data_IF_904461677526
#
_entry.id   IF_904461677526
#
_cell.length_a   1.000
_cell.length_b   1.000
_cell.length_c   1.000
_cell.angle_alpha   90.00
_cell.angle_beta   90.00
_cell.angle_gamma   90.00
#
_symmetry.space_group_name_H-M   'P 1'
#
loop_
_entity.id
_entity.type
_entity.pdbx_description
1 polymer ?
#
# COMPACT_ATOMS: atom_id res chain seq x y z
N UNK A 1 14.29 8.46 -48.06
CA UNK A 1 15.28 7.71 -47.32
C UNK A 1 14.67 7.49 -45.98
N UNK A 2 14.05 6.36 -46.00
CA UNK A 2 13.52 6.09 -44.81
C UNK A 2 14.36 5.55 -43.60
N UNK A 3 14.92 6.24 -42.94
CA UNK A 3 15.48 6.05 -41.52
C UNK A 3 14.95 5.20 -40.75
N UNK A 4 15.46 3.69 -40.40
CA UNK A 4 15.20 2.77 -39.67
C UNK A 4 15.42 3.11 -38.28
N UNK A 5 14.32 2.97 -37.51
CA UNK A 5 14.56 3.26 -36.05
C UNK A 5 15.86 2.55 -35.15
N UNK A 6 16.76 3.26 -34.94
CA UNK A 6 17.89 2.22 -33.99
C UNK A 6 17.94 2.34 -32.98
N UNK A 7 18.46 0.55 -32.18
CA UNK A 7 18.40 0.51 -31.09
C UNK A 7 19.35 0.83 -30.34
N UNK A 8 19.53 1.95 -29.28
CA UNK A 8 20.64 2.62 -28.83
C UNK A 8 21.51 1.63 -28.01
N UNK A 9 22.51 2.17 -27.32
CA UNK A 9 23.49 1.12 -26.91
C UNK A 9 23.02 0.97 -25.19
N UNK A 10 21.91 2.10 -24.57
CA UNK A 10 21.53 1.95 -23.32
C UNK A 10 20.01 1.10 -23.46
N UNK A 11 19.25 1.17 -24.58
CA UNK A 11 18.02 0.33 -24.90
C UNK A 11 18.25 -1.72 -24.58
N UNK A 12 19.57 -1.37 -25.33
CA UNK A 12 20.19 -3.16 -25.21
C UNK A 12 20.63 -3.85 -23.75
N UNK A 13 20.95 -2.69 -23.12
CA UNK A 13 21.36 -2.57 -21.99
C UNK A 13 20.38 -2.77 -21.07
N UNK A 14 19.35 -2.22 -21.46
CA UNK A 14 18.08 -1.96 -20.29
C UNK A 14 17.10 -3.38 -20.45
N UNK A 15 17.44 -4.04 -21.99
CA UNK A 15 16.61 -5.35 -22.01
C UNK A 15 17.50 -6.14 -21.55
N UNK A 16 18.84 -6.50 -21.62
CA UNK A 16 19.60 -7.43 -20.91
C UNK A 16 19.23 -7.24 -19.61
N UNK A 17 19.08 -6.29 -18.65
CA UNK A 17 18.44 -6.21 -17.15
C UNK A 17 17.27 -6.69 -17.21
N UNK A 18 16.63 -6.78 -18.07
CA UNK A 18 15.04 -6.59 -17.95
C UNK A 18 15.05 -8.38 -17.95
N UNK A 19 15.95 -8.85 -18.76
CA UNK A 19 15.57 -10.49 -18.62
C UNK A 19 16.61 -11.33 -18.03
N UNK A 20 17.71 -10.23 -17.03
CA UNK A 20 18.13 -10.49 -15.49
C UNK A 20 16.86 -10.76 -14.27
N UNK A 21 16.35 -9.48 -14.47
CA UNK A 21 15.44 -9.17 -13.26
C UNK A 21 14.35 -10.51 -13.68
N UNK A 22 14.22 -10.62 -14.71
CA UNK A 22 12.85 -11.35 -15.01
C UNK A 22 13.38 -13.07 -14.77
N UNK A 23 14.30 -13.54 -14.62
CA UNK A 23 15.06 -14.63 -13.90
C UNK A 23 15.04 -14.96 -11.88
N UNK A 24 15.78 -13.79 -11.77
CA UNK A 24 15.42 -13.72 -10.48
C UNK A 24 14.71 -13.31 -9.79
N UNK A 25 13.46 -13.02 -9.86
CA UNK A 25 12.17 -12.61 -9.80
C UNK A 25 11.33 -14.08 -9.35
N UNK A 26 12.02 -15.37 -10.34
CA UNK A 26 11.28 -16.19 -9.99
C UNK A 26 10.17 -16.90 -10.14
N UNK A 27 9.14 -18.01 -9.55
CA UNK A 27 7.82 -18.25 -10.19
C UNK A 27 6.73 -17.55 -9.58
N UNK A 28 7.20 -17.22 -8.37
CA UNK A 28 5.84 -16.65 -7.25
C UNK A 28 5.78 -14.70 -7.78
N UNK A 29 6.71 -14.01 -8.49
CA UNK A 29 6.90 -12.91 -9.03
C UNK A 29 6.94 -12.96 -10.39
N UNK A 30 5.57 -12.76 -11.15
CA UNK A 30 5.30 -12.97 -12.41
C UNK A 30 5.68 -11.55 -13.34
N UNK A 31 6.79 -11.13 -14.50
CA UNK A 31 6.68 -10.23 -14.77
C UNK A 31 6.19 -10.33 -16.33
N UNK A 32 4.92 -8.94 -16.07
CA UNK A 32 4.26 -8.87 -17.42
C UNK A 32 4.78 -8.02 -18.01
N UNK A 33 4.95 -8.30 -19.58
CA UNK A 33 5.42 -6.49 -20.22
C UNK A 33 3.69 -6.10 -20.61
N UNK A 34 3.87 -4.46 -20.37
CA UNK A 34 3.71 -3.36 -20.70
C UNK A 34 3.78 -3.04 -22.22
N UNK A 35 2.90 -3.01 -22.64
CA UNK A 35 3.21 -3.04 -24.51
C UNK A 35 2.02 -1.83 -24.30
N UNK A 36 2.86 -0.71 -25.44
CA UNK A 36 2.54 0.66 -25.80
C UNK A 36 3.08 1.85 -24.47
N UNK A 37 2.44 2.41 -23.79
CA UNK A 37 2.60 4.18 -22.51
C UNK A 37 3.51 3.20 -21.62
N UNK A 38 5.33 3.87 -21.91
CA UNK A 38 6.12 3.57 -21.17
C UNK A 38 5.49 4.26 -19.59
N UNK A 39 5.29 5.63 -19.67
CA UNK A 39 5.35 6.78 -18.57
C UNK A 39 6.11 5.85 -17.47
N UNK A 40 7.65 6.03 -18.27
CA UNK A 40 8.99 4.95 -18.05
C UNK A 40 8.66 4.24 -16.57
N UNK A 41 7.84 3.15 -16.69
CA UNK A 41 7.58 1.74 -16.07
C UNK A 41 7.77 0.66 -17.57
N UNK A 42 9.09 -0.05 -17.08
CA UNK A 42 9.28 -1.46 -18.47
C UNK A 42 8.21 -2.33 -17.60
N UNK A 43 7.94 -2.72 -16.59
CA UNK A 43 7.23 -3.77 -16.58
C UNK A 43 6.18 -3.81 -15.45
N UNK A 44 4.94 -4.67 -15.48
CA UNK A 44 4.09 -4.84 -14.35
C UNK A 44 4.39 -6.62 -13.45
N UNK A 45 4.79 -6.37 -12.19
CA UNK A 45 4.99 -7.63 -11.99
C UNK A 45 3.86 -8.26 -10.92
N UNK A 46 3.23 -8.96 -11.34
CA UNK A 46 1.92 -9.94 -10.29
C UNK A 46 2.80 -10.82 -9.24
N UNK A 47 2.93 -10.56 -8.49
CA UNK A 47 2.71 -11.56 -7.12
C UNK A 47 1.44 -12.75 -7.24
N UNK A 48 1.97 -13.71 -7.09
CA UNK A 48 0.71 -15.08 -7.07
C UNK A 48 1.05 -15.73 -5.48
N UNK A 49 -0.07 -15.68 -4.91
CA UNK A 49 -0.30 -16.61 -3.35
C UNK A 49 -1.35 -17.53 -3.23
N UNK A 50 -1.05 -18.36 -2.66
CA UNK A 50 -2.53 -18.66 -2.29
C UNK A 50 -3.71 -18.43 -2.15
N UNK A 51 -3.61 -17.14 -1.98
CA UNK A 51 -5.29 -16.79 -1.69
C UNK A 51 -5.95 -15.92 -2.88
N UNK A 52 -5.61 -15.56 -4.24
CA UNK A 52 -5.75 -15.69 -5.25
C UNK A 52 -6.20 -14.19 -5.32
N UNK A 53 -5.76 -13.37 -4.76
CA UNK A 53 -5.54 -11.76 -4.73
C UNK A 53 -4.35 -11.31 -5.18
N UNK A 54 -4.58 -10.80 -6.70
CA UNK A 54 -3.81 -10.13 -7.45
C UNK A 54 -2.97 -8.95 -6.98
N UNK A 55 -1.40 -9.10 -6.53
CA UNK A 55 -0.98 -7.83 -6.05
C UNK A 55 -0.09 -7.58 -6.93
N UNK A 56 0.47 -6.30 -6.69
CA UNK A 56 1.24 -5.76 -8.26
C UNK A 56 2.28 -4.67 -7.98
N UNK A 57 3.54 -4.63 -8.66
CA UNK A 57 4.72 -3.98 -8.38
C UNK A 57 4.11 -3.40 -9.65
N UNK A 58 5.09 -2.12 -10.01
CA UNK A 58 5.55 -1.44 -11.07
C UNK A 58 6.95 -1.33 -11.21
N UNK A 59 8.03 -1.58 -12.23
CA UNK A 59 9.12 -1.59 -12.38
C UNK A 59 9.99 -1.04 -13.52
N UNK A 60 10.54 -0.18 -12.72
CA UNK A 60 11.45 0.48 -14.14
C UNK A 60 12.72 -0.02 -13.69
N UNK A 61 12.98 -1.06 -14.62
CA UNK A 61 14.58 -1.36 -14.82
C UNK A 61 15.58 -0.85 -15.47
N UNK A 62 17.17 -0.40 -14.90
CA UNK A 62 18.20 0.13 -15.13
C UNK A 62 19.31 -1.00 -14.88
N UNK A 63 19.47 -1.07 -16.56
CA UNK A 63 20.72 -1.90 -16.50
C UNK A 63 22.19 -0.51 -16.92
N UNK A 64 23.24 -1.11 -16.15
CA UNK A 64 24.59 -0.81 -16.96
C UNK A 64 25.61 -1.91 -17.22
N UNK A 65 27.02 -1.19 -18.34
CA UNK A 65 27.92 -2.02 -18.58
C UNK A 65 28.64 -2.18 -17.87
N UNK A 66 28.70 -1.28 -16.62
CA UNK A 66 29.94 -1.10 -15.62
C UNK A 66 29.84 -1.88 -14.47
N UNK A 67 30.52 -2.21 -13.51
CA UNK A 67 30.81 -2.72 -11.93
C UNK A 67 30.14 -1.69 -11.00
N UNK A 68 29.19 -2.29 -10.67
CA UNK A 68 28.60 -1.31 -9.75
C UNK A 68 29.28 -0.87 -8.48
N UNK A 69 29.39 0.29 -8.11
CA UNK A 69 30.17 1.29 -7.39
C UNK A 69 29.38 0.91 -5.80
N UNK A 70 29.55 0.84 -4.46
CA UNK A 70 29.24 0.96 -3.61
C UNK A 70 30.04 1.86 -3.33
N UNK A 71 29.01 2.99 -2.61
CA UNK A 71 29.55 4.72 -2.37
C UNK A 71 29.22 4.47 -0.34
N UNK A 72 29.74 5.84 0.22
CA UNK A 72 29.06 5.98 1.70
C UNK A 72 27.82 6.19 1.68
N UNK A 73 27.04 6.19 1.13
CA UNK A 73 25.33 6.29 0.67
C UNK A 73 24.71 4.67 0.00
N UNK A 74 25.67 4.01 -0.15
CA UNK A 74 25.10 2.73 -0.58
C UNK A 74 25.67 2.98 -2.36
N UNK A 75 24.62 2.01 -2.73
CA UNK A 75 24.52 1.98 -4.29
C UNK A 75 24.26 3.28 -5.25
N UNK A 76 24.68 3.77 -5.99
CA UNK A 76 24.69 5.47 -6.36
C UNK A 76 24.06 4.56 -8.24
N UNK A 77 23.06 5.48 -8.53
CA UNK A 77 22.50 5.09 -9.83
C UNK A 77 22.35 6.78 -10.03
N UNK A 78 23.24 7.35 -10.79
CA UNK A 78 23.22 8.68 -11.59
C UNK A 78 22.60 8.79 -12.79
N UNK A 79 22.22 9.23 -12.96
CA UNK A 79 20.87 10.28 -14.56
C UNK A 79 19.73 9.46 -14.47
N UNK A 80 19.32 9.02 -12.93
CA UNK A 80 17.63 8.65 -12.96
C UNK A 80 16.73 9.98 -13.55
N UNK A 81 15.83 9.86 -14.35
CA UNK A 81 14.95 11.43 -14.89
C UNK A 81 14.54 11.35 -13.59
N UNK A 82 14.51 13.05 -13.25
CA UNK A 82 13.72 13.39 -12.55
C UNK A 82 11.69 13.33 -12.71
N UNK A 83 11.87 13.64 -14.02
CA UNK A 83 10.42 13.13 -14.19
C UNK A 83 9.92 11.97 -13.87
N UNK A 84 10.96 10.64 -13.71
CA UNK A 84 10.23 9.51 -13.21
C UNK A 84 9.98 9.67 -11.73
N UNK A 85 10.75 10.13 -10.76
CA UNK A 85 10.41 10.28 -9.40
C UNK A 85 8.80 11.15 -9.87
N UNK A 86 8.55 12.14 -10.40
CA UNK A 86 7.22 12.58 -10.19
C UNK A 86 6.17 12.15 -10.45
N UNK A 87 5.94 11.59 -11.78
CA UNK A 87 5.29 10.50 -11.94
C UNK A 87 5.16 8.89 -11.17
N UNK A 88 5.87 8.59 -10.14
CA UNK A 88 6.15 7.67 -9.62
C UNK A 88 5.02 8.09 -8.77
N UNK A 89 5.10 8.69 -8.03
CA UNK A 89 3.94 9.47 -7.48
C UNK A 89 2.66 9.52 -7.35
N UNK A 90 2.01 9.21 -8.57
CA UNK A 90 0.86 9.17 -9.24
C UNK A 90 0.73 7.35 -9.50
N UNK A 91 1.35 6.62 -9.01
CA UNK A 91 0.97 5.44 -8.93
C UNK A 91 0.26 5.08 -7.59
N UNK A 92 -0.83 4.13 -7.91
CA UNK A 92 -0.88 3.55 -6.86
C UNK A 92 -0.64 1.83 -6.55
N UNK A 93 0.19 1.40 -7.34
CA UNK A 93 0.72 0.26 -7.00
C UNK A 93 2.46 0.56 -6.85
N UNK A 94 2.91 -0.15 -5.91
CA UNK A 94 4.40 0.57 -5.50
C UNK A 94 5.40 0.44 -6.19
N UNK A 95 5.81 1.64 -7.04
CA UNK A 95 7.08 1.88 -8.27
C UNK A 95 8.27 1.10 -7.55
N UNK A 96 8.70 0.46 -8.18
CA UNK A 96 10.61 -0.15 -7.95
C UNK A 96 11.29 0.45 -8.85
N UNK A 97 12.04 0.88 -8.31
CA UNK A 97 13.58 0.94 -9.42
C UNK A 97 14.29 -0.15 -9.24
N UNK A 98 14.45 -1.30 -10.14
CA UNK A 98 15.70 -2.19 -10.30
C UNK A 98 17.04 -1.93 -10.80
N UNK A 99 18.15 -2.18 -10.33
CA UNK A 99 19.50 -1.65 -10.96
C UNK A 99 20.13 -2.75 -10.71
N UNK A 100 20.68 -3.05 -11.64
CA UNK A 100 21.83 -4.29 -12.08
C UNK A 100 23.11 -3.92 -13.42
N UNK A 101 23.86 -4.52 -12.80
CA UNK A 101 24.76 -4.50 -13.97
C UNK A 101 24.74 -6.00 -14.77
N UNK A 102 25.09 -5.63 -16.67
CA UNK A 102 24.78 -6.54 -17.59
C UNK A 102 26.20 -6.89 -18.21
N UNK A 103 27.37 -6.64 -17.34
CA UNK A 103 28.60 -6.66 -18.09
C UNK A 103 29.01 -7.93 -18.67
N UNK A 104 28.26 -8.94 -18.30
CA UNK A 104 28.80 -10.61 -18.65
C UNK A 104 27.73 -10.93 -18.94
N UNK A 105 26.27 -10.00 -19.87
CA UNK A 105 25.30 -9.96 -20.63
C UNK A 105 24.27 -10.35 -19.53
N UNK A 106 23.26 -11.15 -19.45
CA UNK A 106 21.69 -11.51 -18.69
C UNK A 106 22.08 -12.47 -17.47
N UNK A 107 23.41 -13.36 -17.76
CA UNK A 107 24.03 -13.99 -16.61
C UNK A 107 24.76 -14.04 -15.45
N UNK A 108 25.20 -12.17 -15.93
CA UNK A 108 26.24 -11.51 -15.19
C UNK A 108 25.68 -12.22 -13.35
N UNK A 109 26.71 -12.28 -12.39
CA UNK A 109 26.73 -12.46 -11.09
C UNK A 109 26.40 -10.73 -10.03
N UNK A 110 26.40 -10.39 -11.16
CA UNK A 110 26.27 -9.04 -9.73
C UNK A 110 24.61 -8.99 -9.64
N UNK A 111 24.51 -7.95 -8.13
CA UNK A 111 23.68 -8.22 -7.98
C UNK A 111 22.34 -7.33 -8.47
N UNK A 112 20.98 -7.75 -8.56
CA UNK A 112 19.83 -6.44 -8.40
C UNK A 112 19.50 -5.88 -7.35
N UNK A 113 20.06 -4.80 -7.19
CA UNK A 113 19.86 -4.06 -6.29
C UNK A 113 18.22 -3.82 -6.66
N UNK A 114 17.14 -2.88 -5.49
CA UNK A 114 15.86 -2.34 -5.78
C UNK A 114 15.86 -0.93 -4.53
N UNK A 115 15.11 -0.13 -5.32
CA UNK A 115 14.38 1.11 -4.57
C UNK A 115 12.90 0.93 -4.58
N UNK A 116 12.23 0.92 -3.68
CA UNK A 116 10.58 1.33 -3.38
C UNK A 116 11.03 3.21 -3.79
N UNK A 117 10.54 3.95 -5.02
CA UNK A 117 10.90 4.98 -5.22
C UNK A 117 10.07 6.28 -4.81
N UNK A 118 8.47 5.87 -4.25
CA UNK A 118 7.70 6.58 -3.62
C UNK A 118 8.04 6.88 -2.18
N UNK A 119 8.26 5.55 -1.87
CA UNK A 119 9.21 5.93 0.15
C UNK A 119 10.61 6.42 0.47
N UNK A 120 11.29 6.26 -1.19
CA UNK A 120 12.33 6.84 -1.01
C UNK A 120 12.32 8.36 -1.03
N UNK A 121 11.11 8.39 -2.12
CA UNK A 121 10.66 10.14 -2.49
C UNK A 121 10.26 10.75 -0.57
N UNK A 122 9.48 10.17 -0.39
CA UNK A 122 8.81 10.26 0.86
C UNK A 122 9.72 11.10 2.18
N UNK A 123 10.90 9.84 2.14
CA UNK A 123 11.20 9.97 3.42
C UNK A 123 12.92 10.05 2.92
N UNK A 124 13.13 10.26 1.96
CA UNK A 124 14.64 10.49 1.84
C UNK A 124 14.71 11.99 1.31
N UNK A 125 14.26 11.98 0.00
CA UNK A 125 14.20 13.40 -1.05
C UNK A 125 13.41 15.04 -0.07
N UNK A 126 12.51 14.21 0.36
CA UNK A 126 10.93 15.46 0.73
C UNK A 126 11.96 15.76 1.91
N UNK A 127 12.78 14.97 2.86
CA UNK A 127 13.36 15.25 4.17
C UNK A 127 15.03 16.15 3.94
N UNK A 128 15.23 15.09 3.23
CA UNK A 128 17.02 15.98 2.93
C UNK A 128 17.24 16.40 2.21
N UNK A 129 16.69 16.96 0.96
CA UNK A 129 16.78 17.66 -0.24
C UNK A 129 15.37 18.17 -0.91
N UNK A 130 14.75 19.15 -0.39
CA UNK A 130 13.39 19.32 0.06
C UNK A 130 13.07 19.89 -1.57
N UNK A 131 14.47 20.48 -1.63
CA UNK A 131 14.45 21.37 -3.21
C UNK A 131 14.70 20.67 -4.75
N UNK A 132 14.34 19.14 -4.11
CA UNK A 132 14.67 18.15 -5.71
C UNK A 132 13.39 18.10 -6.65
N UNK A 133 12.36 18.74 -6.35
CA UNK A 133 11.38 18.78 -7.73
C UNK A 133 11.29 19.72 -8.48
N UNK A 134 12.29 20.77 -7.96
CA UNK A 134 11.72 22.56 -8.51
C UNK A 134 13.85 22.49 -8.77
N UNK A 135 14.63 21.39 -8.50
CA UNK A 135 15.93 21.80 -9.31
C UNK A 135 16.34 21.85 -10.82
N UNK A 136 16.72 22.71 -11.40
CA UNK A 136 17.07 22.90 -13.06
C UNK A 136 17.04 21.32 -13.58
N UNK A 137 18.00 20.63 -13.16
CA UNK A 137 18.85 19.34 -13.73
C UNK A 137 17.51 18.94 -14.14
N UNK A 138 17.50 17.68 -15.29
CA UNK A 138 16.57 17.16 -15.79
C UNK A 138 16.51 15.86 -15.04
N UNK A 139 18.00 15.42 -14.23
CA UNK A 139 18.19 13.70 -13.85
C UNK A 139 19.19 14.48 -12.23
N UNK A 140 18.78 13.47 -11.57
CA UNK A 140 19.19 12.98 -10.11
C UNK A 140 19.94 11.62 -9.88
N UNK A 141 20.58 11.92 -9.04
CA UNK A 141 21.30 10.62 -8.01
C UNK A 141 20.15 9.77 -7.34
N UNK A 142 19.66 8.49 -7.54
CA UNK A 142 19.19 7.89 -6.39
C UNK A 142 20.47 7.06 -5.79
N UNK A 143 20.36 6.99 -4.49
CA UNK A 143 20.86 6.17 -3.25
C UNK A 143 20.41 5.08 -2.57
N UNK A 144 20.36 3.72 -3.58
CA UNK A 144 20.07 2.51 -3.27
C UNK A 144 20.69 1.78 -1.91
N UNK A 145 20.10 1.31 -0.88
CA UNK A 145 20.91 0.58 0.61
C UNK A 145 21.79 -0.75 -0.15
N UNK A 146 22.82 -1.60 0.28
CA UNK A 146 23.03 -2.41 -0.02
C UNK A 146 22.74 -3.97 0.01
N UNK A 147 21.63 -3.72 1.85
CA UNK A 147 21.19 -4.37 1.73
C UNK A 147 19.98 -4.91 0.79
N UNK A 148 18.91 -3.63 0.04
CA UNK A 148 18.05 -3.80 -0.68
C UNK A 148 18.56 -4.45 -1.84
N UNK A 149 19.07 -6.05 -2.21
CA UNK A 149 19.26 -7.25 -3.33
C UNK A 149 18.12 -7.93 -3.61
N UNK A 150 17.96 -7.70 -4.47
CA UNK A 150 16.76 -9.38 -4.51
C UNK A 150 16.91 -10.48 -4.15
N UNK A 151 18.72 -10.96 -4.48
CA UNK A 151 18.86 -12.26 -4.25
C UNK A 151 19.64 -12.52 -2.46
N UNK A 152 19.15 -11.32 -2.12
CA UNK A 152 19.10 -11.75 -0.79
C UNK A 152 18.13 -11.23 0.63
N UNK A 153 16.70 -10.63 -0.38
CA UNK A 153 15.48 -9.97 0.33
C UNK A 153 14.39 -9.89 -0.33
N UNK A 154 14.04 -10.89 -1.29
CA UNK A 154 12.87 -11.15 -1.86
C UNK A 154 12.00 -11.02 -1.25
N UNK A 155 11.17 -11.53 0.10
CA UNK A 155 10.74 -11.70 0.95
C UNK A 155 10.11 -10.21 0.94
N UNK A 156 11.06 -9.59 1.20
CA UNK A 156 10.61 -7.53 1.47
C UNK A 156 10.08 -7.47 -0.01
N UNK A 157 10.70 -7.46 -1.40
CA UNK A 157 9.32 -6.99 -2.28
C UNK A 157 8.05 -7.61 -2.52
N UNK A 158 8.18 -8.91 -1.62
CA UNK A 158 6.50 -9.48 -1.51
C UNK A 158 5.93 -8.88 -0.43
N UNK A 159 6.42 -8.37 0.62
CA UNK A 159 5.65 -7.20 1.89
C UNK A 159 5.67 -6.01 0.87
N UNK A 160 6.50 -5.73 0.44
CA UNK A 160 6.02 -4.59 -0.49
C UNK A 160 5.11 -4.65 -1.54
N UNK A 161 4.60 -6.02 -2.54
CA UNK A 161 3.65 -5.65 -3.16
C UNK A 161 1.72 -5.78 -2.12
N UNK A 162 2.46 -6.69 -1.00
CA UNK A 162 1.17 -6.57 0.11
C UNK A 162 0.82 -5.15 0.76
N UNK A 163 1.87 -4.31 0.65
CA UNK A 163 1.49 -3.00 1.41
C UNK A 163 0.84 -1.99 0.30
N UNK A 164 0.48 -2.44 -1.20
CA UNK A 164 -0.85 -1.43 -1.69
C UNK A 164 -2.32 -2.18 -1.65
N UNK A 165 -2.69 -3.35 -0.94
CA UNK A 165 -3.58 -4.31 -0.41
C UNK A 165 -3.45 -3.39 1.24
N UNK A 166 -2.68 -3.13 1.75
CA UNK A 166 -2.36 -2.94 3.29
C UNK A 166 -3.00 -1.36 3.67
N UNK A 167 -2.57 -0.41 2.55
CA UNK A 167 -2.74 0.80 2.79
C UNK A 167 -4.55 0.74 2.31
N UNK A 168 -4.41 0.34 1.07
CA UNK A 168 -6.51 0.41 0.82
C UNK A 168 -7.45 -0.40 2.25
N UNK A 169 -6.54 -0.84 2.98
CA UNK A 169 -7.24 -1.63 4.28
C UNK A 169 -7.45 -0.93 5.16
N UNK A 170 -6.06 -0.09 5.37
CA UNK A 170 -5.93 1.04 6.22
C UNK A 170 -6.36 2.25 6.66
N UNK A 171 -6.74 2.46 4.78
CA UNK A 171 -7.62 3.93 4.51
C UNK A 171 -8.86 3.53 4.45
N UNK A 172 -9.36 2.97 4.76
CA UNK A 172 -10.73 2.14 4.92
C UNK A 172 -11.29 2.58 6.35
N UNK A 173 -10.10 2.02 6.84
CA UNK A 173 -10.20 1.64 8.63
C UNK A 173 -10.05 2.98 9.53
N UNK A 174 -9.14 3.82 8.96
CA UNK A 174 -9.23 5.11 9.16
C UNK A 174 -10.21 5.88 9.29
N UNK A 175 -10.48 5.72 7.46
CA UNK A 175 -11.88 6.76 7.46
C UNK A 175 -12.83 5.99 8.33
N UNK A 176 -13.20 4.87 8.55
CA UNK A 176 -14.23 3.91 9.05
C UNK A 176 -13.98 5.08 11.06
N UNK A 177 -12.99 4.62 11.50
CA UNK A 177 -12.83 5.54 12.92
C UNK A 177 -13.19 7.65 12.79
N UNK A 178 -12.73 7.92 11.65
CA UNK A 178 -13.10 9.63 11.71
C UNK A 178 -14.71 9.47 11.54
N UNK A 179 -15.42 8.86 11.01
CA UNK A 179 -16.90 8.70 10.81
C UNK A 179 -17.31 8.22 12.12
N UNK A 180 -16.50 7.27 12.75
CA UNK A 180 -17.07 6.90 14.11
C UNK A 180 -17.26 7.77 15.36
N UNK A 181 -15.99 8.61 15.23
CA UNK A 181 -15.64 9.88 16.11
C UNK A 181 -16.47 11.04 15.65
N UNK A 182 -17.06 11.47 14.26
CA UNK A 182 -18.03 12.28 13.92
C UNK A 182 -19.07 12.42 14.65
N UNK A 183 -19.64 11.04 15.23
CA UNK A 183 -20.87 10.59 15.64
C UNK A 183 -20.85 10.28 17.41
N UNK A 184 -19.57 10.70 17.67
CA UNK A 184 -20.00 11.20 19.12
C UNK A 184 -20.79 11.57 20.31
N UNK A 185 -21.23 12.57 19.76
CA UNK A 185 -22.20 13.66 20.46
C UNK A 185 -24.04 13.48 19.53
N UNK A 186 -24.07 12.34 18.40
CA UNK A 186 -25.04 12.80 17.58
C UNK A 186 -26.02 11.92 18.31
N UNK A 187 -27.35 11.86 18.28
CA UNK A 187 -28.53 11.13 18.99
C UNK A 187 -28.79 9.64 17.91
N UNK A 188 -28.74 8.61 18.50
CA UNK A 188 -29.18 7.39 17.95
C UNK A 188 -30.37 7.05 16.75
N UNK A 189 -30.27 8.32 15.66
CA UNK A 189 -31.69 8.33 14.92
C UNK A 189 -31.28 6.87 13.67
N UNK A 190 -32.66 7.06 13.24
CA UNK A 190 -31.68 6.09 11.80
C UNK A 190 -30.49 6.34 10.71
N UNK A 191 -30.22 7.80 10.67
CA UNK A 191 -29.21 7.85 10.18
C UNK A 191 -27.47 7.37 10.57
N UNK A 192 -27.95 7.92 11.99
CA UNK A 192 -26.68 7.57 13.12
C UNK A 192 -26.50 5.64 13.37
N UNK A 193 -27.70 5.03 12.42
CA UNK A 193 -27.46 3.56 12.56
C UNK A 193 -27.25 3.05 11.28
N UNK A 194 -27.37 3.83 10.33
CA UNK A 194 -26.94 3.59 8.91
C UNK A 194 -25.68 3.86 8.45
N UNK A 195 -25.16 4.77 9.01
CA UNK A 195 -23.98 5.14 9.56
C UNK A 195 -22.79 3.87 10.18
N UNK A 196 -23.17 3.50 11.14
CA UNK A 196 -22.95 2.62 12.04
C UNK A 196 -22.74 1.08 11.33
N UNK A 197 -23.98 0.79 10.48
CA UNK A 197 -23.99 -0.38 9.82
C UNK A 197 -22.84 -0.51 8.72
N UNK A 198 -22.76 1.40 7.77
CA UNK A 198 -21.45 1.19 7.01
C UNK A 198 -19.76 1.35 7.49
N UNK A 199 -19.98 1.93 9.20
CA UNK A 199 -19.10 1.38 9.78
C UNK A 199 -18.04 0.30 9.91
N UNK A 200 -18.84 -0.93 10.22
CA UNK A 200 -18.76 -2.05 10.32
C UNK A 200 -18.67 -2.77 9.19
N UNK A 201 -19.35 -2.55 8.36
CA UNK A 201 -19.01 -2.65 6.95
C UNK A 201 -17.94 -2.43 6.18
N UNK A 202 -17.01 -1.47 6.39
CA UNK A 202 -16.04 -1.03 6.33
C UNK A 202 -15.04 -1.72 6.85
N UNK A 203 -15.26 -2.31 7.92
CA UNK A 203 -14.25 -3.04 9.17
C UNK A 203 -13.80 -4.58 8.36
N UNK A 204 -15.45 -4.87 8.67
CA UNK A 204 -15.69 -6.56 7.78
C UNK A 204 -14.94 -6.19 6.31
N UNK A 205 -15.27 -5.23 5.41
CA UNK A 205 -14.18 -5.68 4.59
C UNK A 205 -12.36 -5.16 4.17
N UNK A 206 -11.66 -5.10 5.51
CA UNK A 206 -10.90 -4.79 5.43
C UNK A 206 -10.58 -5.96 6.36
N UNK A 207 -10.46 -7.27 5.72
CA UNK A 207 -9.76 -8.51 6.86
C UNK A 207 -7.93 -8.79 7.24
N UNK A 208 -7.19 -7.96 6.75
CA UNK A 208 -6.34 -7.52 7.73
C UNK A 208 -6.29 -7.04 9.09
N UNK A 209 -7.02 -6.29 8.97
CA UNK A 209 -8.04 -5.29 10.21
C UNK A 209 -8.76 -6.29 11.11
N UNK A 210 -9.48 -6.70 10.57
CA UNK A 210 -10.58 -7.67 11.22
C UNK A 210 -10.16 -8.70 12.20
N UNK A 211 -9.04 -9.64 11.63
CA UNK A 211 -8.15 -10.31 12.47
C UNK A 211 -7.56 -9.78 13.64
N UNK A 212 -7.15 -8.88 14.04
CA UNK A 212 -7.07 -7.93 15.35
C UNK A 212 -8.44 -7.14 15.98
N UNK A 213 -8.84 -7.23 15.26
CA UNK A 213 -10.55 -7.07 15.69
C UNK A 213 -12.11 -7.99 16.25
N UNK A 214 -11.08 -9.08 16.30
CA UNK A 214 -12.06 -10.36 16.76
C UNK A 214 -11.11 -10.68 17.60
N UNK A 215 -11.54 -10.05 19.02
CA UNK A 215 -11.56 -10.17 20.13
C UNK A 215 -13.24 -10.59 20.81
N UNK A 216 -13.09 -11.63 21.58
CA UNK A 216 -14.50 -11.86 22.17
C UNK A 216 -15.20 -10.81 22.97
N UNK A 217 -14.71 -9.85 23.55
CA UNK A 217 -15.21 -8.71 23.82
C UNK A 217 -16.11 -8.13 23.63
N UNK A 218 -15.39 -7.17 21.93
CA UNK A 218 -16.40 -6.81 21.12
C UNK A 218 -16.58 -7.22 19.87
N UNK A 219 -16.48 -8.04 19.35
CA UNK A 219 -17.06 -8.91 18.12
C UNK A 219 -18.05 -7.78 17.37
N UNK A 220 -17.47 -7.34 16.25
CA UNK A 220 -18.73 -6.75 15.08
C UNK A 220 -19.45 -7.22 14.62
N UNK A 221 -19.96 -8.83 15.67
CA UNK A 221 -20.84 -9.48 14.95
C UNK A 221 -21.92 -9.29 16.52
N UNK A 222 -21.76 -8.79 17.63
CA UNK A 222 -22.40 -8.49 18.45
C UNK A 222 -22.83 -6.80 18.17
N UNK A 223 -21.99 -6.05 17.93
CA UNK A 223 -22.48 -4.38 17.39
C UNK A 223 -23.64 -4.32 16.42
N UNK A 224 -23.47 -5.38 15.69
CA UNK A 224 -24.46 -5.23 14.41
C UNK A 224 -25.70 -5.74 14.98
N UNK A 225 -25.59 -6.94 15.64
CA UNK A 225 -27.11 -7.09 16.40
C UNK A 225 -27.70 -6.16 17.39
N UNK A 226 -26.73 -5.45 18.28
CA UNK A 226 -26.74 -4.78 18.93
C UNK A 226 -27.61 -3.06 18.22
N UNK A 227 -27.26 -2.90 16.90
CA UNK A 227 -27.74 -1.65 16.11
C UNK A 227 -28.90 -2.05 15.20
N UNK A 228 -29.09 -3.70 15.11
CA UNK A 228 -30.58 -4.24 14.25
C UNK A 228 -31.57 -4.21 15.16
N UNK A 229 -31.29 -4.33 16.79
CA UNK A 229 -32.07 -3.94 17.67
C UNK A 229 -32.82 -2.91 18.01
N UNK A 230 -31.84 -1.73 18.38
CA UNK A 230 -32.39 -0.47 18.57
C UNK A 230 -33.01 0.21 17.24
N UNK A 231 -32.68 -0.15 15.82
CA UNK A 231 -33.35 0.18 15.07
C UNK A 231 -35.11 -1.04 14.78
N UNK A 232 -35.08 -2.04 14.87
CA UNK A 232 -36.23 -2.91 15.17
C UNK A 232 -36.73 -1.85 16.34
N UNK A 233 -36.44 -1.54 17.44
CA UNK A 233 -37.24 -0.46 18.72
C UNK A 233 -38.09 0.55 17.40
N UNK A 234 -37.37 1.31 17.40
CA UNK A 234 -37.26 2.40 16.93
C UNK A 234 -38.53 2.22 15.67
N UNK A 235 -38.53 1.37 15.06
CA UNK A 235 -39.38 1.24 14.00
C UNK A 235 -40.84 1.06 14.39
N UNK A 236 -40.89 0.50 15.40
CA UNK A 236 -42.06 -0.40 16.07
C UNK A 236 -42.82 0.79 17.15
N UNK A 237 -42.09 1.92 17.57
CA UNK A 237 -42.40 2.92 18.49
C UNK A 237 -42.72 3.85 17.77
N UNK A 238 -42.19 4.10 16.25
CA UNK A 238 -42.98 5.08 15.42
C UNK A 238 -44.22 4.65 14.75
N UNK A 239 -44.26 3.26 14.73
CA UNK A 239 -45.92 2.79 14.39
C UNK A 239 -46.61 3.20 15.46
N UNK A 240 -46.44 2.48 16.60
CA UNK A 240 -47.29 3.05 18.28
C UNK A 240 -47.72 4.31 18.83
N UNK A 241 -47.15 4.94 18.50
CA UNK A 241 -47.82 6.43 19.23
C UNK A 241 -47.61 6.34 20.73
N UNK A 242 -45.56 6.48 20.56
CA UNK A 242 -45.67 6.76 22.11
C UNK A 242 -45.43 6.05 23.43
N UNK A 243 -46.29 4.53 23.28
CA UNK A 243 -46.26 3.35 24.57
C UNK A 243 -45.03 3.11 24.92
N UNK A 244 -44.13 3.45 24.63
CA UNK A 244 -43.02 2.40 25.61
C UNK A 244 -41.71 2.89 25.18
N UNK A 245 -41.04 4.53 25.57
CA UNK A 245 -40.35 4.99 25.01
C UNK A 245 -39.13 4.85 26.36
N UNK A 246 -39.37 3.62 27.42
CA UNK A 246 -38.47 3.29 28.27
C UNK A 246 -37.98 2.20 27.21
N UNK A 247 -38.22 1.05 26.58
CA UNK A 247 -37.43 0.06 25.72
C UNK A 247 -36.84 0.47 24.84
N UNK A 248 -36.96 2.33 24.08
CA UNK A 248 -35.95 2.95 23.12
C UNK A 248 -34.49 3.14 23.94
N UNK A 249 -34.97 4.24 25.19
CA UNK A 249 -33.73 4.27 26.11
C UNK A 249 -32.79 3.00 26.67
N UNK A 250 -33.42 2.34 27.01
CA UNK A 250 -32.77 0.96 27.20
C UNK A 250 -31.80 0.63 26.09
N UNK A 251 -32.10 0.33 25.01
CA UNK A 251 -32.06 0.15 23.66
C UNK A 251 -30.68 1.00 23.14
N UNK A 252 -30.96 2.36 23.43
CA UNK A 252 -30.38 3.36 22.81
C UNK A 252 -28.56 3.45 23.51
N UNK A 253 -28.93 3.76 25.18
CA UNK A 253 -28.22 3.30 26.06
C UNK A 253 -27.09 2.26 25.62
N UNK A 254 -27.36 1.04 25.47
CA UNK A 254 -26.82 -0.73 24.95
C UNK A 254 -26.40 0.01 23.97
N UNK A 255 -26.50 0.65 22.92
CA UNK A 255 -26.26 0.70 21.94
C UNK A 255 -25.12 1.40 21.83
N UNK A 256 -25.09 3.18 22.77
CA UNK A 256 -24.05 3.97 22.86
C UNK A 256 -22.93 3.20 24.09
N UNK A 257 -23.33 2.44 24.67
CA UNK A 257 -22.41 1.72 25.60
C UNK A 257 -20.88 0.75 24.48
N UNK A 258 -22.01 -0.17 23.93
CA UNK A 258 -20.96 -0.45 22.54
C UNK A 258 -20.42 0.37 21.51
N UNK A 259 -21.18 1.44 21.26
CA UNK A 259 -20.34 1.95 20.43
C UNK A 259 -19.03 2.92 20.77
N UNK A 260 -18.82 2.90 22.48
CA UNK A 260 -17.93 3.42 23.08
C UNK A 260 -16.99 2.59 23.09
N UNK A 261 -17.33 0.97 23.60
CA UNK A 261 -16.10 0.54 23.21
C UNK A 261 -15.51 0.12 21.96
N UNK A 262 -16.21 0.24 20.75
CA UNK A 262 -15.75 -0.21 19.46
C UNK A 262 -14.67 1.45 19.14
N UNK A 263 -15.00 2.62 19.79
CA UNK A 263 -14.26 4.06 19.39
C UNK A 263 -13.28 3.44 20.09
N UNK A 264 -13.23 3.28 21.37
CA UNK A 264 -11.63 3.38 22.21
C UNK A 264 -10.95 2.11 21.68
N UNK A 265 -11.35 0.77 20.91
CA UNK A 265 -11.25 -0.20 20.66
C UNK A 265 -10.01 0.68 18.82
N UNK A 266 -10.93 1.19 18.20
CA UNK A 266 -10.34 1.67 16.77
C UNK A 266 -9.80 2.61 17.41
N UNK A 267 -9.42 3.43 18.11
CA UNK A 267 -8.52 4.71 18.28
C UNK A 267 -7.02 3.76 18.98
N UNK A 268 -7.60 2.88 19.68
CA UNK A 268 -6.13 1.74 19.69
C UNK A 268 -5.21 1.20 18.90
N UNK A 269 -6.29 0.81 17.86
CA UNK A 269 -5.22 0.39 16.62
C UNK A 269 -5.15 1.31 15.88
N UNK A 270 -5.44 2.36 15.54
CA UNK A 270 -5.26 3.67 15.11
C UNK A 270 -3.57 3.73 14.65
N UNK A 271 -3.06 3.93 15.92
CA UNK A 271 -1.90 3.98 15.43
C UNK A 271 -0.89 2.80 15.34
N UNK A 272 -1.07 1.85 14.97
CA UNK A 272 -0.62 0.70 14.93
C UNK A 272 -1.13 0.55 13.51
N UNK A 273 -2.13 1.06 12.96
CA UNK A 273 -2.89 1.24 11.00
C UNK A 273 -1.66 2.19 10.90
N UNK A 274 -1.51 3.71 11.33
CA UNK A 274 -0.90 4.67 11.13
C UNK A 274 0.57 4.37 10.38
N UNK A 275 1.33 3.27 11.10
CA UNK A 275 2.80 3.09 10.94
C UNK A 275 3.09 1.94 10.16
N UNK A 276 1.93 1.53 9.87
CA UNK A 276 1.97 -0.12 9.09
C UNK A 276 2.86 -0.28 8.06
N UNK A 277 2.41 0.98 7.74
CA UNK A 277 3.33 0.89 6.10
C UNK A 277 4.85 1.45 6.15
N UNK A 278 5.32 2.23 7.01
CA UNK A 278 6.49 2.61 7.50
C UNK A 278 7.53 1.60 8.04
N UNK A 279 7.46 0.43 8.28
CA UNK A 279 8.42 -0.70 8.58
C UNK A 279 7.86 -2.00 8.19
N UNK A 280 8.55 -2.31 6.66
CA UNK A 280 8.34 -3.34 5.69
C UNK A 280 9.77 -4.46 6.39
N UNK A 281 10.30 -4.10 7.57
CA UNK A 281 11.23 -5.27 7.71
C UNK A 281 10.66 -6.30 8.59
N UNK A 282 11.23 -7.65 7.95
CA UNK A 282 10.85 -8.47 8.67
C UNK A 282 9.31 -9.52 9.62
N UNK A 283 8.83 -8.63 9.93
CA UNK A 283 7.27 -8.63 10.77
C UNK A 283 6.65 -7.99 10.77
N UNK A 284 6.04 -7.61 9.05
CA UNK A 284 5.06 -6.68 8.40
C UNK A 284 4.05 -7.66 7.98
N UNK A 285 3.60 -8.23 9.72
CA UNK A 285 2.08 -8.79 9.43
C UNK A 285 2.23 -10.24 8.62
#
# INVERSE_FOLDING_TARGET
>A
MITLPERTAQHRTDTLAMKKVSLELGQDLLLRSIDERDYGVDALVERYNSNGAGQFLVFQVKGTQDAIKVGKKGIHLSGFPRRTALYAEEFVHPFIVAYTSVKDGPRDSSPIYYLWLQRYIEYSLDVDEPGWRTDPHETMTLYIPETHAVSRDLQRICNIAESSMLQKQAHRFIVATARLEALKSADPDPTYMRELRWIMSAIQRSPMITRKFDDPTASIKDILSTVDNARSVASVQQKKKRANSEKLEEANTALCDKVAILRRRMNGMLAEVLVMDTQPSANSW
#
